data_IF_031660698352
#
_entry.id   IF_031660698352
#
_cell.length_a   1.000
_cell.length_b   1.000
_cell.length_c   1.000
_cell.angle_alpha   90.00
_cell.angle_beta   90.00
_cell.angle_gamma   90.00
#
_symmetry.space_group_name_H-M   'P 1'
#
loop_
_entity.id
_entity.type
_entity.pdbx_description
1 polymer ?
#
# COMPACT_ATOMS: atom_id res chain seq x y z
N UNK A 1 -26.47 15.06 -25.24
CA UNK A 1 -27.36 14.51 -26.55
C UNK A 1 -28.74 14.44 -26.73
N UNK A 2 -29.35 14.81 -27.52
CA UNK A 2 -30.83 14.36 -27.33
C UNK A 2 -30.82 13.64 -28.62
N UNK A 3 -31.92 12.23 -28.22
CA UNK A 3 -31.56 11.23 -29.60
C UNK A 3 -33.26 10.98 -29.33
N UNK A 4 -34.32 10.33 -30.53
CA UNK A 4 -35.63 10.15 -30.76
C UNK A 4 -35.66 8.75 -29.63
N UNK A 5 -36.68 9.17 -29.42
CA UNK A 5 -37.31 7.18 -28.87
C UNK A 5 -38.37 6.59 -29.61
N UNK A 6 -37.92 6.76 -30.74
CA UNK A 6 -38.86 6.31 -32.08
C UNK A 6 -37.93 5.96 -33.37
N UNK A 7 -38.00 4.70 -34.07
CA UNK A 7 -37.50 4.65 -35.29
C UNK A 7 -37.65 5.45 -36.22
N UNK A 8 -36.93 6.01 -37.58
CA UNK A 8 -37.03 7.04 -38.29
C UNK A 8 -37.14 6.07 -39.60
N UNK A 9 -38.22 5.75 -40.42
CA UNK A 9 -37.59 5.23 -41.74
C UNK A 9 -36.69 5.97 -42.65
N UNK A 10 -36.80 5.36 -43.57
CA UNK A 10 -36.39 5.90 -45.06
C UNK A 10 -36.29 7.07 -45.57
N UNK A 11 -37.83 7.10 -45.36
CA UNK A 11 -38.47 9.01 -45.39
C UNK A 11 -38.53 9.71 -44.38
N UNK A 12 -38.32 9.72 -42.96
CA UNK A 12 -38.21 10.39 -42.35
C UNK A 12 -39.15 10.77 -41.81
N UNK A 13 -39.98 9.36 -41.56
CA UNK A 13 -41.26 9.43 -40.52
C UNK A 13 -40.75 8.67 -39.45
N UNK A 14 -41.36 9.43 -38.40
CA UNK A 14 -41.56 8.29 -36.85
C UNK A 14 -42.72 7.38 -36.88
N UNK A 15 -41.83 5.95 -36.49
CA UNK A 15 -42.18 4.91 -36.45
C UNK A 15 -43.00 4.86 -34.91
N UNK A 16 -42.72 3.78 -34.54
CA UNK A 16 -43.08 3.11 -33.14
C UNK A 16 -42.25 3.65 -32.14
N UNK A 17 -42.69 3.74 -31.13
CA UNK A 17 -42.03 4.38 -29.54
C UNK A 17 -41.40 3.03 -29.51
N UNK A 18 -39.36 2.85 -29.75
CA UNK A 18 -39.05 1.74 -29.28
C UNK A 18 -38.50 2.14 -28.03
N UNK A 19 -38.95 1.09 -27.04
CA UNK A 19 -38.47 1.77 -25.16
C UNK A 19 -37.11 0.87 -25.09
N UNK A 20 -36.08 0.44 -25.90
CA UNK A 20 -35.16 -0.21 -26.17
C UNK A 20 -33.55 0.39 -25.31
N UNK A 21 -33.98 1.98 -24.53
CA UNK A 21 -33.72 2.42 -23.70
C UNK A 21 -33.88 2.86 -22.10
N UNK A 22 -35.24 2.67 -22.27
CA UNK A 22 -36.27 2.24 -21.06
C UNK A 22 -36.40 1.51 -20.26
N UNK A 23 -35.88 0.26 -20.88
CA UNK A 23 -35.99 -1.19 -19.93
C UNK A 23 -34.46 -0.97 -19.46
N UNK A 24 -33.91 -1.20 -17.91
CA UNK A 24 -32.78 -1.21 -17.39
C UNK A 24 -32.81 -2.60 -17.56
N UNK A 25 -33.35 -3.74 -17.85
CA UNK A 25 -33.17 -5.00 -17.82
C UNK A 25 -32.64 -5.35 -19.18
N UNK A 26 -32.44 -4.77 -20.38
CA UNK A 26 -32.28 -4.91 -21.20
C UNK A 26 -30.29 -4.91 -21.71
N UNK A 27 -30.17 -4.33 -20.71
CA UNK A 27 -28.58 -4.05 -20.81
C UNK A 27 -27.98 -3.22 -22.07
N UNK A 28 -28.89 -2.73 -22.66
CA UNK A 28 -28.54 -1.44 -23.79
C UNK A 28 -27.67 -0.29 -23.28
N UNK A 29 -28.28 0.56 -21.72
CA UNK A 29 -27.81 1.31 -21.27
C UNK A 29 -26.23 0.71 -20.96
N UNK A 30 -26.20 -0.35 -20.75
CA UNK A 30 -24.46 -0.45 -20.31
C UNK A 30 -23.62 -1.06 -21.61
N UNK A 31 -24.10 -1.53 -22.38
CA UNK A 31 -23.44 -1.71 -23.88
C UNK A 31 -23.47 0.10 -24.45
N UNK A 32 -24.27 0.81 -24.51
CA UNK A 32 -23.89 2.30 -24.73
C UNK A 32 -22.74 2.89 -23.69
N UNK A 33 -22.70 2.23 -22.55
CA UNK A 33 -21.48 3.03 -21.73
C UNK A 33 -20.36 2.14 -22.38
N UNK A 34 -20.14 1.13 -22.43
CA UNK A 34 -18.80 0.50 -22.86
C UNK A 34 -18.66 0.91 -24.31
N UNK A 35 -19.81 1.12 -24.91
CA UNK A 35 -19.15 1.51 -26.44
C UNK A 35 -18.36 3.03 -26.25
N UNK A 36 -19.00 4.00 -25.89
CA UNK A 36 -18.44 5.15 -25.67
C UNK A 36 -17.28 5.28 -24.67
N UNK A 37 -17.13 4.55 -23.55
CA UNK A 37 -15.58 4.22 -23.33
C UNK A 37 -14.46 3.68 -24.08
N UNK A 38 -15.20 2.94 -25.39
CA UNK A 38 -14.06 2.49 -26.42
C UNK A 38 -14.12 3.51 -26.86
N UNK A 39 -14.57 4.42 -27.59
CA UNK A 39 -14.34 5.69 -28.44
C UNK A 39 -13.24 6.43 -27.76
N UNK A 40 -13.54 6.55 -26.63
CA UNK A 40 -12.78 7.84 -25.81
C UNK A 40 -11.77 6.88 -25.77
N UNK A 41 -11.41 5.85 -25.58
CA UNK A 41 -9.54 5.27 -25.20
C UNK A 41 -9.11 5.21 -26.40
N UNK A 42 -9.51 4.79 -27.28
CA UNK A 42 -9.66 4.30 -28.90
C UNK A 42 -8.79 6.18 -29.27
N UNK A 43 -9.65 7.17 -28.94
CA UNK A 43 -9.44 8.72 -29.47
C UNK A 43 -7.94 8.93 -28.16
N UNK A 44 -8.22 8.52 -27.07
CA UNK A 44 -6.85 8.58 -26.30
C UNK A 44 -5.38 8.20 -26.44
N UNK A 45 -5.74 7.03 -27.02
CA UNK A 45 -4.33 6.40 -27.47
C UNK A 45 -4.30 6.51 -28.92
N UNK A 46 -4.58 7.24 -29.61
CA UNK A 46 -4.19 7.66 -30.95
C UNK A 46 -3.60 9.29 -30.42
N UNK A 47 -4.17 9.44 -29.52
CA UNK A 47 -3.13 11.14 -29.04
C UNK A 47 -2.25 10.87 -28.20
N UNK A 48 -1.67 9.97 -27.92
CA UNK A 48 -0.90 9.53 -27.08
C UNK A 48 -1.06 9.86 -25.12
N UNK A 49 -2.74 9.88 -25.17
CA UNK A 49 -2.66 10.11 -23.49
C UNK A 49 -2.89 8.57 -22.73
N UNK A 50 -2.26 9.52 -21.77
CA UNK A 50 -2.15 8.51 -20.23
C UNK A 50 -3.24 8.05 -19.45
N UNK A 51 -5.00 8.52 -20.22
CA UNK A 51 -5.89 8.38 -19.30
C UNK A 51 -7.08 6.81 -19.99
N UNK A 52 -7.56 6.14 -18.87
CA UNK A 52 -8.55 5.43 -19.31
C UNK A 52 -9.67 5.59 -18.79
N UNK A 53 -10.83 5.26 -19.86
CA UNK A 53 -11.67 5.49 -19.25
C UNK A 53 -12.61 3.84 -18.99
N UNK A 54 -13.24 3.77 -17.74
CA UNK A 54 -13.91 2.21 -17.73
C UNK A 54 -15.51 2.55 -17.64
N UNK A 55 -16.35 1.42 -17.78
CA UNK A 55 -17.69 1.62 -18.09
C UNK A 55 -18.28 1.16 -16.45
N UNK A 56 -17.59 0.43 -15.61
CA UNK A 56 -17.79 -0.88 -14.74
C UNK A 56 -17.92 0.66 -13.47
N UNK A 57 -17.78 -0.57 -12.14
CA UNK A 57 -17.55 0.33 -10.90
C UNK A 57 -16.06 0.23 -10.96
N UNK A 58 -16.14 1.51 -9.77
CA UNK A 58 -14.52 1.93 -8.85
C UNK A 58 -14.03 0.57 -8.10
N UNK A 59 -14.63 -0.57 -7.64
CA UNK A 59 -14.30 -1.66 -7.04
C UNK A 59 -13.50 -2.53 -8.22
N UNK A 60 -14.15 -2.42 -9.54
CA UNK A 60 -13.28 -3.40 -10.49
C UNK A 60 -11.67 -3.28 -10.79
N UNK A 61 -10.64 -3.80 -10.34
CA UNK A 61 -9.61 -3.58 -10.75
C UNK A 61 -9.43 -3.89 -12.01
N UNK A 62 -8.41 -3.11 -13.11
CA UNK A 62 -8.48 -3.24 -14.29
C UNK A 62 -6.66 -3.19 -14.11
N UNK A 63 -6.02 -4.47 -14.26
CA UNK A 63 -4.72 -5.10 -14.15
C UNK A 63 -4.00 -3.50 -15.02
N UNK A 64 -2.80 -3.31 -14.73
CA UNK A 64 -1.96 -1.66 -15.15
C UNK A 64 -2.40 -0.33 -15.45
N UNK A 65 -3.82 -0.09 -14.40
CA UNK A 65 -4.61 0.74 -14.51
C UNK A 65 -4.64 1.47 -12.91
N UNK A 66 -4.39 3.04 -12.60
CA UNK A 66 -4.36 3.46 -11.46
C UNK A 66 -5.74 4.27 -11.36
N UNK A 67 -6.58 3.40 -10.46
CA UNK A 67 -8.35 3.99 -10.35
C UNK A 67 -8.19 5.57 -9.95
N UNK A 68 -8.46 6.85 -10.64
CA UNK A 68 -8.90 7.99 -10.47
C UNK A 68 -10.40 8.37 -10.00
N UNK A 69 -10.66 9.56 -9.20
CA UNK A 69 -11.90 9.66 -8.80
C UNK A 69 -11.87 10.19 -10.64
N UNK A 70 -13.40 10.60 -10.63
CA UNK A 70 -13.99 11.16 -11.53
C UNK A 70 -13.74 13.38 -10.73
N UNK A 71 -13.32 13.73 -11.49
CA UNK A 71 -14.10 15.13 -11.23
C UNK A 71 -15.43 15.92 -12.20
N UNK A 72 -16.56 15.95 -11.82
CA UNK A 72 -17.26 16.72 -12.37
C UNK A 72 -17.11 17.78 -13.13
N UNK A 73 -17.63 18.26 -14.41
CA UNK A 73 -17.27 19.55 -15.03
C UNK A 73 -18.15 20.44 -13.73
N UNK A 74 -19.03 20.09 -12.87
CA UNK A 74 -19.90 21.23 -12.65
C UNK A 74 -19.24 21.48 -10.93
N UNK A 75 -17.64 20.82 -10.58
CA UNK A 75 -17.37 21.10 -9.09
C UNK A 75 -16.41 22.12 -8.73
N UNK A 76 -16.71 22.74 -8.35
CA UNK A 76 -16.22 24.33 -7.77
C UNK A 76 -14.99 23.75 -7.32
N UNK A 77 -13.70 25.38 -7.31
CA UNK A 77 -12.37 25.02 -7.45
C UNK A 77 -11.64 24.37 -5.97
N UNK A 78 -12.37 24.10 -5.15
CA UNK A 78 -11.94 23.60 -3.97
C UNK A 78 -12.17 22.24 -3.78
N UNK A 79 -13.51 21.41 -4.27
CA UNK A 79 -13.33 20.19 -4.38
C UNK A 79 -12.68 19.26 -5.62
N UNK A 80 -12.39 20.51 -6.78
CA UNK A 80 -11.46 20.03 -8.24
C UNK A 80 -9.78 19.87 -7.28
N UNK A 81 -9.46 20.50 -6.40
CA UNK A 81 -8.12 20.79 -6.16
C UNK A 81 -8.08 19.56 -4.77
N UNK A 82 -9.01 19.41 -4.62
CA UNK A 82 -8.92 18.10 -3.18
C UNK A 82 -9.43 16.71 -4.21
N UNK A 83 -9.87 16.22 -4.74
CA UNK A 83 -9.84 15.28 -5.67
C UNK A 83 -8.77 15.33 -6.50
N UNK A 84 -8.37 16.56 -7.33
CA UNK A 84 -6.43 16.34 -7.65
C UNK A 84 -5.69 15.46 -6.90
N UNK A 85 -5.37 16.02 -5.39
CA UNK A 85 -4.55 15.65 -4.74
C UNK A 85 -5.21 14.77 -4.55
N UNK A 86 -5.84 14.10 -3.78
CA UNK A 86 -6.14 12.95 -3.74
C UNK A 86 -5.59 11.70 -4.98
N UNK A 87 -5.98 12.05 -6.23
CA UNK A 87 -5.55 11.14 -7.17
C UNK A 87 -4.02 11.64 -7.55
N UNK A 88 -3.26 12.36 -6.91
CA UNK A 88 -2.06 12.54 -7.07
C UNK A 88 -1.09 11.38 -6.23
N UNK A 89 -2.05 11.68 -4.91
CA UNK A 89 -1.56 10.70 -3.86
C UNK A 89 -1.56 9.11 -4.20
N UNK A 90 -2.63 8.60 -4.74
CA UNK A 90 -3.00 7.36 -5.56
C UNK A 90 -1.97 7.09 -6.17
N UNK A 91 -1.54 7.93 -7.27
CA UNK A 91 -0.67 7.74 -7.75
C UNK A 91 0.76 7.36 -7.58
N UNK A 92 1.19 8.14 -6.60
CA UNK A 92 2.32 8.29 -5.58
C UNK A 92 2.40 6.42 -4.67
N UNK A 93 0.64 6.57 -4.19
CA UNK A 93 1.43 5.20 -3.53
C UNK A 93 1.27 4.03 -4.25
N UNK A 94 0.75 3.81 -5.08
CA UNK A 94 0.96 2.83 -6.31
C UNK A 94 2.55 2.67 -6.81
N UNK A 95 3.07 3.54 -7.46
CA UNK A 95 4.33 3.58 -7.85
C UNK A 95 5.28 3.35 -6.49
N UNK A 96 5.28 3.27 -5.14
CA UNK A 96 5.66 2.97 -4.51
C UNK A 96 5.30 1.16 -3.77
N UNK A 97 3.72 0.68 -3.83
CA UNK A 97 3.80 -0.79 -3.74
C UNK A 97 4.30 -1.62 -4.95
N UNK A 98 4.43 -0.77 -6.29
CA UNK A 98 4.81 -1.57 -7.39
C UNK A 98 6.68 -1.60 -6.82
N UNK A 99 7.34 -0.35 -6.96
CA UNK A 99 8.62 -0.91 -6.27
C UNK A 99 9.01 -1.70 -4.83
N UNK A 100 7.92 -2.07 -4.05
CA UNK A 100 8.25 -2.49 -3.00
C UNK A 100 8.42 -4.13 -3.60
N UNK A 101 7.06 -4.54 -4.19
CA UNK A 101 6.80 -5.75 -4.86
C UNK A 101 7.80 -5.99 -5.27
N UNK A 102 8.65 -5.46 -6.55
CA UNK A 102 9.45 -5.58 -7.04
C UNK A 102 10.85 -6.47 -6.38
N UNK A 103 11.22 -5.23 -5.35
CA UNK A 103 12.07 -5.27 -3.88
C UNK A 103 12.03 -6.89 -3.54
N UNK A 104 10.80 -6.98 -3.28
CA UNK A 104 10.11 -8.47 -2.40
C UNK A 104 10.43 -9.64 -3.47
N UNK A 105 10.31 -9.34 -4.55
CA UNK A 105 10.76 -9.99 -5.83
C UNK A 105 12.81 -10.36 -5.64
N UNK A 106 13.10 -9.51 -5.69
CA UNK A 106 14.53 -9.53 -5.75
C UNK A 106 14.80 -10.02 -4.88
N UNK A 107 14.72 -10.13 -3.48
CA UNK A 107 14.74 -10.44 -1.80
C UNK A 107 14.72 -11.93 -2.34
N UNK A 108 13.35 -12.65 -2.74
CA UNK A 108 13.18 -13.83 -2.71
C UNK A 108 14.16 -14.87 -3.15
N UNK A 109 14.30 -13.82 -4.23
CA UNK A 109 15.00 -14.48 -5.70
C UNK A 109 17.05 -14.36 -4.81
N UNK A 110 17.22 -13.55 -4.09
CA UNK A 110 18.07 -13.84 -2.99
C UNK A 110 18.30 -14.68 -2.38
N UNK A 111 17.21 -15.12 -1.61
CA UNK A 111 16.94 -15.63 -0.55
C UNK A 111 17.08 -17.21 -1.12
N UNK A 112 16.49 -17.92 -1.88
CA UNK A 112 16.61 -18.78 -3.18
C UNK A 112 17.93 -19.18 -3.37
N UNK A 113 18.57 -18.03 -3.85
CA UNK A 113 20.37 -18.29 -4.32
C UNK A 113 21.24 -18.13 -2.89
N UNK A 114 20.85 -17.63 -1.93
CA UNK A 114 21.74 -18.02 -0.40
C UNK A 114 21.39 -19.25 -0.38
N UNK A 115 20.02 -20.00 -0.09
CA UNK A 115 20.37 -21.15 0.44
C UNK A 115 20.74 -21.97 -0.62
N UNK A 116 20.55 -21.81 -1.95
CA UNK A 116 21.27 -23.51 -3.05
C UNK A 116 22.82 -23.26 -2.88
N UNK A 117 23.56 -21.76 -2.50
CA UNK A 117 24.63 -21.70 -2.66
C UNK A 117 25.08 -22.40 -0.78
N UNK A 118 24.26 -22.40 0.25
CA UNK A 118 24.23 -22.91 1.67
C UNK A 118 24.19 -24.59 1.44
N UNK A 119 23.38 -24.91 0.76
CA UNK A 119 23.16 -26.51 0.38
C UNK A 119 24.41 -27.21 -0.65
N UNK A 120 25.36 -26.15 -1.49
CA UNK A 120 26.71 -26.58 -1.90
C UNK A 120 28.50 -26.95 -1.31
N UNK A 121 27.69 -25.89 -0.14
CA UNK A 121 28.73 -25.82 0.44
C UNK A 121 28.70 -26.64 1.42
N UNK A 122 27.63 -27.92 2.19
CA UNK A 122 27.81 -28.91 2.84
C UNK A 122 27.87 -29.97 2.18
N UNK A 123 28.09 -30.43 0.62
CA UNK A 123 28.58 -31.39 0.19
C UNK A 123 29.73 -31.34 -0.55
N UNK A 124 31.00 -31.19 0.26
CA UNK A 124 32.12 -30.49 -1.06
C UNK A 124 33.21 -31.09 0.40
N UNK A 125 32.75 -31.41 1.49
CA UNK A 125 33.98 -32.32 2.39
C UNK A 125 33.88 -33.20 3.29
N UNK A 126 34.36 -34.27 1.51
CA UNK A 126 34.28 -36.08 1.97
C UNK A 126 34.57 -36.56 0.83
N UNK A 127 35.99 -36.41 0.80
CA UNK A 127 36.80 -37.35 -0.10
C UNK A 127 38.46 -37.39 0.35
N UNK A 128 39.42 -37.78 0.47
CA UNK A 128 40.85 -38.45 0.62
C UNK A 128 41.19 -39.91 1.91
N UNK A 129 41.57 -40.38 2.07
CA UNK A 129 41.53 -41.40 2.51
C UNK A 129 43.06 -41.38 3.44
N UNK A 130 43.31 -42.38 4.58
CA UNK A 130 44.05 -43.19 4.93
C UNK A 130 45.01 -43.17 6.26
N UNK A 131 45.62 -43.34 6.81
CA UNK A 131 45.25 -44.78 7.52
C UNK A 131 45.78 -44.70 9.20
N UNK A 132 45.67 -45.37 9.89
CA UNK A 132 46.27 -45.70 11.29
C UNK A 132 45.93 -45.16 12.71
N UNK A 133 44.55 -45.18 13.41
CA UNK A 133 44.60 -45.00 14.90
C UNK A 133 45.27 -46.08 15.46
N UNK A 134 45.73 -46.12 16.84
CA UNK A 134 45.24 -45.22 18.10
C UNK A 134 45.60 -44.54 19.16
N UNK A 135 45.08 -44.13 20.01
CA UNK A 135 44.56 -44.46 20.88
C UNK A 135 43.51 -43.32 22.01
N UNK A 136 42.63 -43.40 22.34
CA UNK A 136 41.44 -43.12 23.57
C UNK A 136 42.01 -41.95 24.14
N UNK A 137 41.86 -40.67 24.37
CA UNK A 137 41.22 -40.18 25.53
C UNK A 137 39.59 -39.48 25.57
N UNK A 138 39.10 -40.21 26.13
CA UNK A 138 37.57 -39.61 26.42
C UNK A 138 37.25 -38.15 26.46
N UNK A 139 37.08 -37.17 25.87
CA UNK A 139 36.79 -35.90 25.94
C UNK A 139 35.35 -35.81 25.68
N UNK A 140 34.32 -35.81 26.37
CA UNK A 140 32.80 -35.83 26.69
C UNK A 140 32.41 -34.57 25.35
N UNK A 141 32.31 -34.98 24.45
CA UNK A 141 31.27 -34.61 23.33
C UNK A 141 30.65 -33.70 23.73
N UNK A 142 30.94 -31.97 23.91
CA UNK A 142 29.85 -31.08 24.12
C UNK A 142 29.20 -31.26 22.76
N UNK A 143 27.71 -31.82 23.15
CA UNK A 143 26.96 -30.94 22.01
C UNK A 143 26.83 -29.42 21.49
N UNK A 144 27.19 -29.57 19.89
CA UNK A 144 27.29 -27.92 19.61
C UNK A 144 25.52 -27.39 19.96
N UNK A 145 25.87 -26.51 21.12
CA UNK A 145 24.79 -25.40 21.24
C UNK A 145 24.37 -24.80 20.17
N UNK A 146 22.82 -25.14 19.43
CA UNK A 146 22.63 -24.81 18.49
C UNK A 146 22.53 -23.10 18.43
N UNK A 147 23.21 -22.29 17.68
CA UNK A 147 23.53 -21.10 17.96
C UNK A 147 21.89 -20.18 18.30
N UNK A 148 22.19 -19.54 19.46
CA UNK A 148 21.31 -19.02 20.33
C UNK A 148 20.29 -18.68 19.15
N UNK A 149 19.28 -18.67 18.47
CA UNK A 149 18.18 -18.18 17.95
C UNK A 149 18.43 -16.91 18.44
N UNK A 150 19.34 -15.80 17.38
CA UNK A 150 19.39 -14.29 17.43
C UNK A 150 18.39 -13.81 17.90
N UNK A 151 17.46 -13.61 19.28
CA UNK A 151 16.57 -12.88 19.34
C UNK A 151 16.14 -11.91 18.66
N UNK A 152 15.44 -12.24 17.98
CA UNK A 152 15.12 -10.61 16.68
C UNK A 152 14.55 -9.91 17.44
N UNK A 153 15.97 -8.37 17.37
CA UNK A 153 15.37 -6.85 17.98
C UNK A 153 14.15 -6.56 17.58
N UNK A 154 13.83 -6.79 16.78
CA UNK A 154 12.84 -6.22 15.57
C UNK A 154 11.55 -7.01 15.24
N UNK A 155 10.65 -7.75 17.45
CA UNK A 155 9.50 -8.17 17.11
C UNK A 155 8.30 -6.86 16.88
N UNK A 156 7.58 -7.32 16.46
CA UNK A 156 6.78 -6.52 15.56
C UNK A 156 5.37 -6.62 16.93
N UNK A 157 4.72 -5.61 17.28
CA UNK A 157 3.33 -6.15 18.17
C UNK A 157 1.99 -6.53 17.25
N UNK A 158 1.77 -7.97 17.54
CA UNK A 158 0.09 -8.17 16.78
C UNK A 158 -0.76 -7.26 17.29
N UNK A 159 -1.70 -6.64 16.48
CA UNK A 159 -2.56 -5.75 16.53
C UNK A 159 -3.89 -6.76 16.94
N UNK A 160 -4.30 -6.42 18.37
CA UNK A 160 -5.50 -7.32 18.96
C UNK A 160 -6.79 -6.95 17.90
N UNK A 161 -7.33 -7.82 17.17
CA UNK A 161 -9.03 -7.47 16.82
C UNK A 161 -9.85 -6.40 17.43
N UNK A 162 -10.08 -6.39 18.81
CA UNK A 162 -10.23 -5.52 19.74
C UNK A 162 -10.18 -4.23 19.44
N UNK A 163 -8.94 -4.04 19.42
CA UNK A 163 -8.54 -2.81 19.42
C UNK A 163 -8.71 -2.23 17.91
N UNK A 164 -8.13 -2.70 17.26
CA UNK A 164 -9.01 -2.66 15.57
C UNK A 164 -10.38 -2.38 15.15
N UNK A 165 -11.25 -2.68 15.97
CA UNK A 165 -12.88 -2.72 16.22
C UNK A 165 -12.83 -1.03 16.80
N UNK A 166 -12.94 -0.87 18.23
CA UNK A 166 -12.50 0.07 18.48
C UNK A 166 -12.51 1.33 17.72
N UNK A 167 -10.89 1.29 17.11
CA UNK A 167 -10.37 2.42 15.89
C UNK A 167 -11.51 2.55 15.38
N UNK A 168 -11.80 1.74 14.42
CA UNK A 168 -13.07 1.86 13.16
C UNK A 168 -13.92 2.35 13.52
N UNK A 169 -14.60 1.61 14.80
CA UNK A 169 -15.85 2.07 15.35
C UNK A 169 -15.88 3.66 15.53
N UNK A 170 -15.08 3.77 16.21
CA UNK A 170 -14.96 5.71 16.59
C UNK A 170 -14.63 6.33 15.11
N UNK A 171 -13.58 6.06 14.57
CA UNK A 171 -13.19 6.66 13.26
C UNK A 171 -14.51 6.96 12.27
N UNK A 172 -15.62 5.92 11.86
CA UNK A 172 -16.80 5.90 11.28
C UNK A 172 -17.73 7.10 12.05
N UNK A 173 -18.05 6.67 13.66
CA UNK A 173 -18.82 8.06 14.42
C UNK A 173 -18.29 9.39 13.94
N UNK A 174 -17.09 9.36 14.37
CA UNK A 174 -16.85 11.18 13.86
C UNK A 174 -17.13 11.24 12.75
N UNK A 175 -17.05 10.40 11.81
CA UNK A 175 -17.46 10.61 9.91
C UNK A 175 -19.28 11.16 10.29
N UNK A 176 -19.97 10.02 10.99
CA UNK A 176 -21.32 10.14 10.77
C UNK A 176 -21.62 11.37 11.36
N UNK A 177 -21.17 11.78 13.00
CA UNK A 177 -21.29 13.23 13.59
C UNK A 177 -20.70 14.27 12.62
N UNK A 178 -19.79 14.48 11.49
CA UNK A 178 -19.66 15.38 10.86
C UNK A 178 -20.69 15.69 9.63
N UNK A 179 -21.24 14.50 8.91
CA UNK A 179 -22.48 14.42 8.38
C UNK A 179 -23.67 14.86 8.95
N UNK A 180 -23.76 14.45 9.89
CA UNK A 180 -25.36 15.08 10.77
C UNK A 180 -25.50 16.33 11.31
N UNK A 181 -23.98 17.10 11.55
CA UNK A 181 -24.04 18.46 11.48
C UNK A 181 -24.50 19.15 10.27
N UNK A 182 -24.26 18.62 8.61
CA UNK A 182 -24.57 19.24 7.64
C UNK A 182 -26.29 18.95 7.53
N UNK A 183 -26.47 18.22 8.10
CA UNK A 183 -27.98 17.59 8.17
C UNK A 183 -28.77 18.57 9.14
N UNK A 184 -28.30 18.57 10.68
CA UNK A 184 -28.59 19.19 11.29
C UNK A 184 -28.88 20.90 10.75
N UNK A 185 -27.92 21.32 10.42
CA UNK A 185 -27.70 23.22 9.84
C UNK A 185 -28.91 22.92 9.17
N UNK A 186 -28.68 22.09 7.70
CA UNK A 186 -30.39 21.96 7.14
C UNK A 186 -31.65 22.27 7.45
N UNK A 187 -31.39 21.64 8.29
CA UNK A 187 -33.39 21.41 9.17
C UNK A 187 -33.27 22.48 9.93
N UNK A 188 -32.24 23.02 10.93
CA UNK A 188 -32.03 24.22 11.63
C UNK A 188 -32.70 25.14 10.33
N UNK A 189 -32.01 25.61 9.13
CA UNK A 189 -32.40 26.40 8.35
C UNK A 189 -33.92 26.98 7.77
N UNK A 190 -34.13 25.82 7.42
CA UNK A 190 -35.31 25.46 7.09
C UNK A 190 -36.57 25.54 8.30
N UNK A 191 -36.19 25.20 9.19
CA UNK A 191 -36.98 25.49 10.73
C UNK A 191 -37.04 26.77 10.57
N UNK A 192 -36.09 28.06 10.78
CA UNK A 192 -35.54 29.53 10.88
C UNK A 192 -36.82 29.71 10.29
N UNK A 193 -36.85 29.02 8.93
CA UNK A 193 -37.28 30.21 7.39
C UNK A 193 -38.89 29.59 7.49
N UNK A 194 -39.31 28.19 8.02
CA UNK A 194 -40.64 28.13 8.60
C UNK A 194 -41.24 29.35 9.83
N UNK A 195 -40.51 29.55 10.76
CA UNK A 195 -40.72 30.64 12.29
C UNK A 195 -41.11 31.81 11.42
N UNK A 196 -40.22 32.42 10.42
CA UNK A 196 -40.11 33.72 9.66
C UNK A 196 -42.04 33.42 8.91
N UNK A 197 -41.89 32.70 8.10
CA UNK A 197 -43.14 32.23 7.48
C UNK A 197 -44.53 32.42 8.11
N UNK A 198 -44.08 32.49 9.69
CA UNK A 198 -45.88 31.54 10.20
C UNK A 198 -47.30 32.37 9.84
N UNK A 199 -48.22 31.67 9.79
CA UNK A 199 -49.52 32.25 9.46
C UNK A 199 -49.79 33.39 11.13
N UNK A 200 -50.68 34.15 10.44
CA UNK A 200 -50.88 35.25 11.32
C UNK A 200 -51.98 34.40 11.72
N UNK A 201 -52.92 35.17 13.04
CA UNK A 201 -54.04 35.01 13.41
C UNK A 201 -55.00 35.21 12.74
N UNK A 202 -55.66 36.29 11.87
CA UNK A 202 -56.19 36.89 10.72
C UNK A 202 -56.28 35.08 9.65
N UNK A 203 -55.32 34.79 8.55
CA UNK A 203 -54.65 34.04 8.31
C UNK A 203 -55.28 32.57 8.99
N UNK A 204 -55.13 32.43 10.33
CA UNK A 204 -56.00 31.18 10.88
C UNK A 204 -57.28 31.08 10.90
N UNK A 205 -57.87 31.91 11.25
CA UNK A 205 -59.00 32.68 11.07
C UNK A 205 -59.87 32.66 9.74
N UNK A 206 -59.34 33.15 8.98
CA UNK A 206 -59.69 32.80 7.27
C UNK A 206 -59.84 31.05 7.05
N UNK A 207 -58.65 30.38 7.82
CA UNK A 207 -58.80 29.09 7.42
C UNK A 207 -59.92 28.24 7.75
N UNK A 208 -60.27 28.74 9.37
CA UNK A 208 -61.33 27.80 9.86
C UNK A 208 -63.10 27.86 9.04
N UNK A 209 -63.25 29.14 7.86
CA UNK A 209 -64.44 29.36 7.36
C UNK A 209 -63.77 29.00 6.29
N UNK A 210 -63.11 28.63 5.67
CA UNK A 210 -62.32 27.48 4.60
C UNK A 210 -61.86 28.08 3.30
N UNK A 211 -60.96 29.43 3.92
CA UNK A 211 -60.25 30.22 3.66
C UNK A 211 -58.37 30.51 3.27
N UNK A 212 -58.11 29.22 2.37
CA UNK A 212 -56.91 28.77 2.55
C UNK A 212 -55.98 28.23 3.70
N UNK A 213 -57.56 26.91 3.93
CA UNK A 213 -57.41 25.67 4.85
C UNK A 213 -55.90 25.09 4.49
N UNK A 214 -55.75 24.88 3.36
CA UNK A 214 -54.78 23.85 2.68
C UNK A 214 -53.35 24.42 2.86
N UNK A 215 -53.34 25.65 2.79
CA UNK A 215 -51.69 26.40 3.05
C UNK A 215 -51.66 26.52 4.68
N UNK A 216 -52.04 26.78 5.53
CA UNK A 216 -52.14 26.35 7.12
C UNK A 216 -51.80 24.99 7.25
N UNK A 217 -52.56 24.12 7.00
CA UNK A 217 -52.24 22.64 7.06
C UNK A 217 -51.03 22.11 6.78
N UNK A 218 -50.79 22.99 5.22
CA UNK A 218 -49.47 22.51 5.19
C UNK A 218 -48.13 22.76 5.81
N UNK A 219 -48.39 23.87 6.54
CA UNK A 219 -47.64 24.91 7.21
C UNK A 219 -46.85 23.95 8.60
N UNK A 220 -48.42 23.64 9.11
CA UNK A 220 -48.22 23.60 10.29
C UNK A 220 -47.64 21.45 10.22
N UNK A 221 -47.64 20.89 8.90
CA UNK A 221 -47.18 19.38 8.75
C UNK A 221 -46.00 19.69 8.62
N UNK A 222 -45.57 20.73 7.61
CA UNK A 222 -44.18 21.05 7.66
C UNK A 222 -43.22 21.05 8.84
N UNK A 223 -43.89 22.08 9.61
CA UNK A 223 -43.07 22.59 11.24
C UNK A 223 -43.17 21.51 11.66
N UNK A 224 -44.14 20.52 12.10
CA UNK A 224 -44.37 19.55 12.79
C UNK A 224 -43.42 18.24 12.35
N UNK A 225 -43.25 18.19 10.95
CA UNK A 225 -42.17 17.21 10.35
C UNK A 225 -40.79 17.87 10.52
N UNK A 226 -40.92 18.85 10.79
CA UNK A 226 -39.54 19.18 10.74
C UNK A 226 -38.92 19.40 12.46
N UNK A 227 -39.88 19.51 13.13
CA UNK A 227 -39.42 19.55 14.96
C UNK A 227 -39.05 18.09 14.92
N UNK A 228 -40.04 16.93 14.51
CA UNK A 228 -39.81 15.42 14.79
C UNK A 228 -38.51 14.86 14.41
N UNK A 229 -38.12 15.72 13.13
CA UNK A 229 -36.78 15.23 12.77
C UNK A 229 -35.45 15.84 13.40
N UNK A 230 -35.55 17.02 13.53
CA UNK A 230 -34.63 17.82 14.67
C UNK A 230 -34.38 16.82 16.08
N UNK A 231 -35.38 16.78 16.47
CA UNK A 231 -35.67 15.85 18.06
C UNK A 231 -34.79 14.43 17.90
N UNK A 232 -34.79 13.62 16.41
CA UNK A 232 -34.37 12.59 16.02
C UNK A 232 -32.66 12.93 16.36
N UNK A 233 -32.82 13.99 15.49
CA UNK A 233 -31.27 14.49 15.37
C UNK A 233 -30.57 14.60 16.61
N UNK A 234 -31.31 15.34 17.57
CA UNK A 234 -30.79 15.54 18.46
C UNK A 234 -30.36 14.21 19.57
N UNK A 235 -31.20 13.15 19.32
CA UNK A 235 -31.18 11.76 20.32
C UNK A 235 -29.78 10.96 19.34
N UNK A 236 -29.55 11.21 17.98
CA UNK A 236 -28.13 10.51 17.47
C UNK A 236 -27.35 11.81 17.63
N UNK A 237 -27.40 12.58 18.14
CA UNK A 237 -26.18 13.26 18.74
C UNK A 237 -25.49 12.90 19.98
N UNK A 238 -26.79 12.38 20.93
CA UNK A 238 -26.35 12.29 22.13
C UNK A 238 -25.70 10.58 21.92
N UNK A 239 -26.34 9.90 21.49
CA UNK A 239 -25.76 8.35 21.16
C UNK A 239 -24.54 8.61 20.83
N UNK A 240 -24.34 9.48 19.63
CA UNK A 240 -22.85 9.47 19.20
C UNK A 240 -21.69 9.71 20.11
N UNK A 241 -22.39 10.88 21.21
CA UNK A 241 -21.20 11.18 21.97
C UNK A 241 -21.31 10.60 23.16
N UNK A 242 -21.98 9.82 23.35
CA UNK A 242 -21.92 7.96 24.02
C UNK A 242 -21.13 7.21 23.35
N UNK A 243 -20.58 7.18 22.32
CA UNK A 243 -19.96 6.17 21.86
C UNK A 243 -18.59 6.80 21.71
N UNK A 244 -18.75 8.15 21.71
CA UNK A 244 -17.09 8.56 21.68
C UNK A 244 -16.41 9.02 22.41
N UNK A 245 -17.21 8.79 23.98
CA UNK A 245 -16.82 9.40 25.05
C UNK A 245 -16.43 7.89 26.06
N UNK A 246 -16.78 6.57 25.67
CA UNK A 246 -17.05 5.49 26.03
C UNK A 246 -15.17 5.33 26.13
N UNK A 247 -15.11 5.12 27.77
CA UNK A 247 -13.45 5.18 28.41
C UNK A 247 -13.04 3.87 27.90
N UNK A 248 -13.67 2.50 27.50
CA UNK A 248 -13.07 1.08 27.02
C UNK A 248 -12.61 0.98 26.13
N UNK A 249 -13.50 1.69 25.04
CA UNK A 249 -12.97 2.38 23.61
C UNK A 249 -11.60 3.10 23.12
N UNK A 250 -11.44 4.15 24.19
CA UNK A 250 -10.70 5.14 23.85
C UNK A 250 -9.84 4.76 24.80
N UNK A 251 -9.75 3.67 25.64
CA UNK A 251 -8.11 3.18 25.93
C UNK A 251 -7.45 1.59 25.09
N UNK A 252 -8.97 1.19 24.52
CA UNK A 252 -8.63 0.18 22.78
C UNK A 252 -7.95 0.89 22.14
N UNK A 253 -8.40 2.04 21.85
CA UNK A 253 -8.02 3.46 20.93
C UNK A 253 -6.58 3.70 21.00
N UNK A 254 -6.35 3.61 22.15
CA UNK A 254 -4.68 4.27 22.48
C UNK A 254 -3.80 3.16 22.73
N UNK A 255 -3.98 1.67 22.99
CA UNK A 255 -3.40 1.06 22.50
C UNK A 255 -3.02 0.30 21.32
N UNK A 256 -4.05 0.48 20.60
CA UNK A 256 -4.21 0.41 18.51
C UNK A 256 -2.84 1.42 18.53
N UNK A 257 -3.19 2.74 18.77
CA UNK A 257 -2.20 3.83 18.38
C UNK A 257 -0.86 3.31 19.09
N UNK A 258 -0.32 2.76 20.32
CA UNK A 258 0.47 2.58 20.38
C UNK A 258 1.35 1.82 19.82
N UNK A 259 0.09 -0.03 19.67
CA UNK A 259 1.34 -0.45 18.56
C UNK A 259 1.60 -0.16 17.05
N UNK A 260 1.06 0.54 16.74
CA UNK A 260 1.39 1.51 15.52
C UNK A 260 2.43 2.47 15.58
N UNK A 261 2.89 3.05 16.44
CA UNK A 261 4.09 3.53 16.59
C UNK A 261 5.32 2.83 16.81
N UNK A 262 4.99 2.03 17.74
CA UNK A 262 6.11 0.84 18.15
C UNK A 262 6.18 0.04 16.66
N UNK A 263 5.19 -0.70 16.15
CA UNK A 263 5.89 -1.25 14.24
C UNK A 263 6.38 -0.39 13.82
N UNK A 264 6.21 1.07 13.94
CA UNK A 264 6.53 2.60 13.12
C UNK A 264 8.18 2.42 13.18
N UNK A 265 8.42 2.28 14.64
CA UNK A 265 9.89 2.40 15.22
C UNK A 265 10.66 1.25 14.75
N UNK A 266 10.31 0.48 15.24
CA UNK A 266 10.55 -1.10 14.56
C UNK A 266 11.07 -1.25 12.95
N UNK A 267 10.00 -0.41 12.40
CA UNK A 267 10.44 -0.35 10.81
C UNK A 267 11.56 0.27 10.47
N UNK A 268 11.52 1.68 11.32
CA UNK A 268 13.07 2.14 11.09
C UNK A 268 13.92 2.15 11.39
N UNK A 269 14.09 1.35 12.55
CA UNK A 269 14.91 0.10 13.20
C UNK A 269 15.71 -0.90 12.45
N UNK A 270 14.75 -1.39 11.86
CA UNK A 270 15.41 -2.32 10.70
C UNK A 270 15.65 -1.85 9.47
N UNK A 271 15.37 -0.59 9.12
CA UNK A 271 15.53 0.18 7.75
C UNK A 271 17.37 0.73 8.32
N UNK A 272 17.34 1.16 9.44
CA UNK A 272 18.74 2.17 9.82
C UNK A 272 19.89 0.65 9.74
N UNK A 273 19.21 -0.48 10.54
CA UNK A 273 20.28 -1.95 10.47
C UNK A 273 20.61 -2.10 9.27
N UNK A 274 19.42 -2.49 8.38
CA UNK A 274 19.90 -2.32 6.87
C UNK A 274 20.95 -1.63 6.27
N UNK A 275 20.70 -0.35 5.96
CA UNK A 275 21.77 0.60 5.79
C UNK A 275 23.44 0.58 6.64
N UNK A 276 23.14 0.31 7.70
CA UNK A 276 24.73 -0.05 8.25
C UNK A 276 25.39 -1.18 7.93
N UNK A 277 24.60 -2.11 7.43
CA UNK A 277 25.07 -3.60 7.57
C UNK A 277 25.74 -3.23 5.79
N UNK A 278 24.78 -2.70 4.78
CA UNK A 278 25.19 -2.53 3.39
C UNK A 278 26.46 -1.51 3.17
N UNK A 279 26.39 -0.64 3.99
CA UNK A 279 27.60 0.42 4.36
C UNK A 279 28.86 -0.63 4.45
N UNK A 280 29.34 -1.46 5.80
CA UNK A 280 29.76 -2.26 6.21
C UNK A 280 30.39 -3.17 4.98
N UNK A 281 29.35 -3.79 4.30
CA UNK A 281 29.60 -4.74 3.13
C UNK A 281 30.73 -4.28 2.21
N UNK A 282 30.44 -2.80 1.95
CA UNK A 282 31.02 -2.14 0.85
C UNK A 282 32.02 -1.46 1.32
N UNK A 283 32.60 -1.06 2.58
CA UNK A 283 33.70 -0.57 3.41
C UNK A 283 34.63 -2.20 2.90
N UNK A 284 34.08 -3.43 3.19
CA UNK A 284 34.64 -4.63 3.20
C UNK A 284 35.48 -4.85 2.06
N UNK A 285 34.28 -4.97 0.83
CA UNK A 285 35.07 -4.72 -0.39
C UNK A 285 35.76 -4.05 -0.88
N UNK A 286 35.78 -2.70 -0.66
CA UNK A 286 36.85 -1.43 -0.80
C UNK A 286 38.09 -1.80 -0.33
N UNK A 287 38.22 -2.23 1.25
CA UNK A 287 39.61 -3.08 1.67
C UNK A 287 40.03 -4.37 1.21
N UNK A 288 39.22 -5.10 0.51
CA UNK A 288 39.53 -6.43 -0.31
C UNK A 288 40.15 -5.69 -1.50
N UNK A 289 39.57 -4.69 -2.74
CA UNK A 289 39.93 -4.38 -3.55
C UNK A 289 41.34 -3.68 -3.76
N UNK A 290 41.43 -3.13 -2.34
CA UNK A 290 42.56 -2.12 -1.81
C UNK A 290 44.12 -3.19 -1.81
N UNK A 291 43.42 -4.16 -0.62
CA UNK A 291 44.60 -5.88 -0.93
C UNK A 291 45.55 -6.27 -1.88
N UNK A 292 44.14 -6.25 -2.85
CA UNK A 292 44.44 -6.47 -4.27
C UNK A 292 45.71 -5.99 -5.06
N UNK A 293 44.80 -4.63 -4.90
CA UNK A 293 46.24 -3.44 -5.54
C UNK A 293 47.46 -3.53 -4.58
N UNK A 294 47.43 -3.68 -3.59
CA UNK A 294 49.17 -3.94 -2.95
C UNK A 294 49.58 -5.03 -3.58
N UNK A 295 48.65 -6.30 -3.19
CA UNK A 295 49.79 -8.03 -3.87
C UNK A 295 50.31 -7.61 -5.32
N UNK A 296 49.23 -7.09 -5.98
CA UNK A 296 49.51 -6.97 -7.89
C UNK A 296 50.80 -6.16 -7.90
N UNK A 297 50.95 -4.91 -6.95
CA UNK A 297 51.91 -3.88 -7.30
C UNK A 297 53.02 -4.68 -6.29
N UNK A 298 53.08 -5.52 -5.57
CA UNK A 298 54.21 -6.46 -4.89
C UNK A 298 54.69 -7.87 -6.13
N UNK A 299 53.80 -8.18 -6.52
CA UNK A 299 54.15 -9.38 -7.53
C UNK A 299 54.28 -8.50 -8.71
N UNK A 300 54.56 -6.97 -9.17
CA UNK A 300 55.24 -6.47 -10.00
C UNK A 300 56.05 -6.09 -9.92
N UNK A 301 56.45 -5.71 -9.00
CA UNK A 301 57.87 -5.56 -8.39
C UNK A 301 58.95 -6.70 -8.16
N UNK A 302 58.39 -7.65 -8.38
CA UNK A 302 58.79 -9.36 -8.20
C UNK A 302 59.55 -9.13 -9.35
N UNK A 303 61.19 -9.09 -9.39
CA UNK A 303 61.88 -9.42 -10.44
C UNK A 303 62.04 -10.42 -10.97
N UNK A 304 61.24 -10.99 -11.87
CA UNK A 304 61.80 -12.47 -12.74
C UNK A 304 63.00 -12.40 -13.12
N UNK A 305 63.82 -11.80 -12.48
CA UNK A 305 65.35 -12.37 -13.12
C UNK A 305 66.49 -12.95 -12.06
N UNK A 306 65.88 -12.69 -10.66
CA UNK A 306 66.29 -13.83 -10.02
C UNK A 306 66.43 -14.98 -10.24
N UNK A 307 66.40 -15.92 -11.29
CA UNK A 307 66.49 -17.10 -11.51
C UNK A 307 67.29 -17.47 -13.13
N UNK A 308 67.51 -16.36 -13.79
CA UNK A 308 68.71 -16.96 -14.73
C UNK A 308 69.42 -16.23 -14.80
N UNK A 309 70.48 -16.79 -14.23
CA UNK A 309 72.02 -16.34 -14.83
C UNK A 309 72.51 -17.41 -15.58
N UNK A 310 72.46 -17.06 -17.39
CA UNK A 310 72.91 -18.02 -17.87
C UNK A 310 74.53 -17.62 -18.32
N UNK A 311 75.66 -18.03 -17.69
CA UNK A 311 76.77 -17.87 -17.63
C UNK A 311 77.32 -18.79 -16.19
N UNK A 312 77.25 -20.23 -16.54
CA UNK A 312 78.56 -20.59 -15.70
C UNK A 312 78.65 -22.48 -16.00
N UNK A 313 79.08 -22.31 -17.51
CA UNK A 313 79.15 -23.32 -18.21
C UNK A 313 81.04 -23.44 -17.86
N UNK A 314 81.41 -24.17 -17.05
CA UNK A 314 82.56 -24.94 -17.07
C UNK A 314 82.91 -26.18 -15.91
N UNK A 315 82.81 -27.38 -16.61
CA UNK A 315 83.58 -28.21 -16.12
C UNK A 315 83.46 -29.11 -15.07
N UNK A 316 83.05 -30.12 -14.28
CA UNK A 316 84.02 -31.09 -13.74
C UNK A 316 82.80 -32.12 -13.67
N UNK A 317 83.35 -33.49 -14.80
CA UNK A 317 82.39 -34.85 -14.73
C UNK A 317 82.78 -35.06 -13.05
N UNK A 318 82.27 -36.34 -12.44
CA UNK A 318 81.94 -36.83 -11.03
C UNK A 318 82.45 -37.29 -10.64
N UNK A 319 83.06 -37.18 -9.13
CA UNK A 319 84.00 -37.90 -8.51
C UNK A 319 82.80 -38.48 -7.24
N UNK A 320 82.80 -39.70 -7.33
CA UNK A 320 81.87 -40.67 -6.55
C UNK A 320 82.96 -40.75 -5.04
N UNK A 321 82.34 -41.10 -3.71
CA UNK A 321 82.80 -41.47 -2.25
C UNK A 321 83.38 -40.36 -1.57
N UNK A 322 82.67 -40.40 -0.34
CA UNK A 322 82.62 -41.61 0.68
C UNK A 322 81.51 -40.90 1.70
N UNK A 323 80.84 -41.91 2.41
CA UNK A 323 80.59 -41.77 3.81
C UNK A 323 81.57 -41.33 4.47
N UNK A 324 81.49 -40.47 5.78
CA UNK A 324 81.68 -41.02 7.50
C UNK A 324 80.82 -39.86 8.43
N UNK A 325 80.27 -40.34 8.98
CA UNK A 325 80.11 -39.97 10.19
C UNK A 325 81.15 -40.40 10.97
N UNK A 326 81.70 -38.90 12.17
CA UNK A 326 81.91 -39.07 13.17
C UNK A 326 82.55 -37.90 13.67
N UNK A 327 81.33 -37.39 14.65
CA UNK A 327 81.78 -36.79 16.06
C UNK A 327 82.96 -36.56 16.47
N UNK A 328 82.96 -35.24 16.93
CA UNK A 328 83.66 -34.69 18.75
C UNK A 328 82.99 -33.63 19.09
#
# INVERSE_FOLDING_TARGET
MMFTTRTVDIDGTFGKKTRILDDMKTGEVKNLREAVCKIVNDHAEKLGSDFYVYAGKFADKIEGHIPTKHIPIQAGKEYRAAITAQNTQVKIHLANVATHKEKEKQLEAELLKAELSNALNLDATESTPSPDTPKSVEVKRVEPIPPAELENPFKRKLMPEACEKAYFKHQETLKKQQELKVIEEKWRAKHDELLKNKPNSTQRLFAKIGLGTTKIERYDEELSKTEITLSKIEQVKKSHKKILSDKNALNLIAQYNAIIDHNAEVSEAELKAKIAHAAKLERERELAEEQARQLSELENQRDWTIGLDPTENSNHTPQSISNSFSIS
#
